data_IF_747815604138
#
_entry.id   IF_747815604138
#
_cell.length_a   1.000
_cell.length_b   1.000
_cell.length_c   1.000
_cell.angle_alpha   90.00
_cell.angle_beta   90.00
_cell.angle_gamma   90.00
#
_symmetry.space_group_name_H-M   'P 1'
#
loop_
_entity.id
_entity.type
_entity.pdbx_description
1 polymer ?
#
# COMPACT_ATOMS: atom_id res chain seq x y z
N UNK A 1 39.94 -12.96 -27.18
CA UNK A 1 38.52 -13.13 -26.53
C UNK A 1 37.44 -12.81 -27.45
N UNK A 2 36.64 -13.89 -28.05
CA UNK A 2 35.45 -13.12 -28.67
C UNK A 2 34.50 -12.44 -28.15
N UNK A 3 33.86 -11.40 -27.84
CA UNK A 3 32.69 -11.19 -27.29
C UNK A 3 31.39 -11.48 -27.41
N UNK A 4 31.09 -12.58 -26.50
CA UNK A 4 29.69 -12.99 -26.77
C UNK A 4 28.48 -12.02 -26.92
N UNK A 5 28.06 -11.36 -27.58
CA UNK A 5 26.52 -10.84 -27.14
C UNK A 5 24.84 -11.54 -27.44
N UNK A 6 24.65 -11.22 -26.32
CA UNK A 6 23.25 -11.72 -26.34
C UNK A 6 22.13 -10.81 -26.25
N UNK A 7 20.80 -11.08 -26.90
CA UNK A 7 19.96 -10.20 -26.73
C UNK A 7 19.03 -10.86 -25.99
N UNK A 8 17.96 -10.02 -24.89
CA UNK A 8 17.69 -10.32 -24.01
C UNK A 8 16.31 -8.95 -24.34
N UNK A 9 15.10 -9.73 -25.25
CA UNK A 9 13.93 -8.68 -25.27
C UNK A 9 14.44 -7.20 -25.91
N UNK A 10 14.85 -7.57 -27.35
CA UNK A 10 15.48 -6.53 -28.00
C UNK A 10 16.54 -6.26 -27.77
N UNK A 11 17.28 -6.09 -26.87
CA UNK A 11 18.31 -5.38 -25.83
C UNK A 11 19.62 -6.09 -26.43
N UNK A 12 20.45 -5.70 -26.32
CA UNK A 12 21.93 -6.98 -26.58
C UNK A 12 22.86 -6.49 -25.44
N UNK A 13 23.23 -7.91 -25.07
CA UNK A 13 23.67 -7.54 -23.43
C UNK A 13 25.43 -7.89 -24.07
N UNK A 14 26.48 -7.95 -23.65
CA UNK A 14 27.64 -7.71 -23.72
C UNK A 14 27.74 -9.18 -22.15
N UNK A 15 28.11 -10.46 -23.17
CA UNK A 15 28.70 -11.17 -21.60
C UNK A 15 30.12 -11.23 -20.96
N UNK A 16 30.17 -11.21 -19.55
CA UNK A 16 31.71 -11.23 -19.09
C UNK A 16 31.82 -11.74 -18.05
N UNK A 17 33.24 -12.61 -18.14
CA UNK A 17 33.57 -13.97 -17.57
C UNK A 17 33.05 -13.70 -16.25
N UNK A 18 32.76 -12.44 -15.24
CA UNK A 18 32.58 -12.05 -13.93
C UNK A 18 30.74 -11.27 -13.76
N UNK A 19 30.22 -11.24 -14.80
CA UNK A 19 29.12 -10.59 -15.15
C UNK A 19 27.75 -11.32 -14.05
N UNK A 20 26.94 -10.31 -13.54
CA UNK A 20 25.59 -10.92 -13.18
C UNK A 20 25.02 -12.51 -13.95
N UNK A 21 24.75 -13.04 -13.25
CA UNK A 21 23.85 -14.46 -13.72
C UNK A 21 22.33 -14.37 -14.64
N UNK A 22 22.74 -15.00 -16.01
CA UNK A 22 22.33 -14.62 -16.85
C UNK A 22 20.27 -14.95 -16.35
N UNK A 23 20.17 -15.79 -15.53
CA UNK A 23 18.61 -16.51 -15.14
C UNK A 23 18.48 -15.27 -13.92
N UNK A 24 19.32 -14.69 -13.37
CA UNK A 24 18.93 -13.54 -12.25
C UNK A 24 18.46 -12.48 -13.12
N UNK A 25 18.98 -11.81 -14.04
CA UNK A 25 19.17 -10.66 -15.32
C UNK A 25 17.57 -11.15 -15.74
N UNK A 26 17.42 -12.51 -16.67
CA UNK A 26 15.65 -12.90 -17.32
C UNK A 26 14.86 -12.63 -16.11
N UNK A 27 14.89 -13.15 -14.84
CA UNK A 27 13.81 -13.35 -13.80
C UNK A 27 13.76 -11.96 -13.47
N UNK A 28 14.31 -11.03 -13.40
CA UNK A 28 14.05 -9.68 -12.76
C UNK A 28 13.72 -8.47 -13.92
N UNK A 29 14.01 -9.15 -15.11
CA UNK A 29 13.18 -8.56 -16.24
C UNK A 29 11.94 -8.82 -16.78
N UNK A 30 11.70 -9.89 -16.46
CA UNK A 30 10.35 -10.36 -17.07
C UNK A 30 9.48 -10.09 -15.56
N UNK A 31 10.27 -10.18 -14.29
CA UNK A 31 9.39 -9.00 -13.16
C UNK A 31 9.09 -7.90 -13.56
N UNK A 32 9.82 -7.33 -13.88
CA UNK A 32 9.67 -5.52 -14.33
C UNK A 32 8.84 -5.51 -14.97
N UNK A 33 8.49 -6.47 -16.51
CA UNK A 33 7.38 -6.71 -17.48
C UNK A 33 6.30 -6.68 -17.43
N UNK A 34 6.33 -7.52 -16.32
CA UNK A 34 4.74 -8.27 -15.52
C UNK A 34 4.13 -6.96 -14.50
N UNK A 35 5.00 -6.30 -13.99
CA UNK A 35 4.65 -5.25 -12.77
C UNK A 35 4.56 -3.88 -14.32
N UNK A 36 4.95 -3.80 -15.29
CA UNK A 36 4.57 -2.80 -16.25
C UNK A 36 3.17 -2.91 -16.52
N UNK A 37 3.00 -4.21 -16.85
CA UNK A 37 1.90 -5.01 -17.58
C UNK A 37 0.84 -4.66 -16.67
N UNK A 38 0.69 -5.08 -15.44
CA UNK A 38 0.12 -4.46 -14.33
C UNK A 38 -0.31 -3.44 -13.82
N UNK A 39 0.61 -2.40 -14.07
CA UNK A 39 0.42 -0.88 -14.43
C UNK A 39 -0.57 -0.05 -15.68
N UNK A 40 -0.24 -0.83 -16.53
CA UNK A 40 -1.04 -0.50 -17.71
C UNK A 40 -2.53 -0.55 -17.55
N UNK A 41 -2.64 -1.66 -16.72
CA UNK A 41 -4.05 -2.40 -17.16
C UNK A 41 -4.75 -1.58 -15.54
N UNK A 42 -3.98 -1.28 -14.72
CA UNK A 42 -5.07 0.01 -13.43
C UNK A 42 -5.42 1.83 -14.34
N UNK A 43 -3.98 1.61 -15.21
CA UNK A 43 -4.31 2.96 -15.73
C UNK A 43 -5.74 2.73 -16.62
N UNK A 44 -5.73 1.80 -17.77
CA UNK A 44 -6.63 1.51 -18.55
C UNK A 44 -8.47 1.68 -17.63
N UNK A 45 -8.63 1.06 -16.24
CA UNK A 45 -9.74 0.88 -15.04
C UNK A 45 -9.64 2.13 -14.59
N UNK A 46 -8.27 3.06 -14.15
CA UNK A 46 -8.96 4.63 -13.88
C UNK A 46 -9.71 5.41 -14.99
N UNK A 47 -9.60 5.24 -16.66
CA UNK A 47 -9.39 5.68 -17.64
C UNK A 47 -11.19 5.42 -17.99
N UNK A 48 -11.21 4.34 -17.59
CA UNK A 48 -12.77 3.45 -17.56
C UNK A 48 -13.80 3.88 -16.37
N UNK A 49 -13.14 4.56 -15.20
CA UNK A 49 -13.99 5.23 -14.08
C UNK A 49 -14.18 6.20 -14.65
N UNK A 50 -13.38 6.92 -15.25
CA UNK A 50 -12.99 8.51 -15.02
C UNK A 50 -14.39 8.44 -16.71
N UNK A 51 -14.18 7.88 -17.45
CA UNK A 51 -15.22 7.96 -18.28
C UNK A 51 -16.73 8.03 -17.94
N UNK A 52 -16.65 7.20 -16.93
CA UNK A 52 -18.37 6.54 -16.57
C UNK A 52 -18.82 7.58 -16.03
N UNK A 53 -17.90 8.44 -14.86
CA UNK A 53 -18.13 9.42 -14.14
C UNK A 53 -18.78 10.68 -15.01
N UNK A 54 -17.89 10.93 -15.59
CA UNK A 54 -18.03 11.58 -16.77
C UNK A 54 -19.28 12.04 -17.21
N UNK A 55 -19.81 10.78 -17.82
CA UNK A 55 -20.99 10.12 -18.46
C UNK A 55 -22.15 10.75 -17.43
N UNK A 56 -22.13 10.08 -15.76
CA UNK A 56 -22.93 10.32 -15.00
C UNK A 56 -23.24 12.06 -14.65
N UNK A 57 -21.76 12.46 -14.80
CA UNK A 57 -22.09 13.90 -14.65
C UNK A 57 -22.50 14.84 -15.65
N UNK A 58 -22.65 14.46 -17.02
CA UNK A 58 -23.41 14.72 -18.46
C UNK A 58 -24.66 14.67 -17.98
N UNK A 59 -24.86 13.55 -17.80
CA UNK A 59 -26.81 13.22 -17.61
C UNK A 59 -27.09 14.25 -16.54
N UNK A 60 -26.59 14.69 -15.14
CA UNK A 60 -27.10 15.28 -14.45
C UNK A 60 -26.93 17.00 -14.74
N UNK A 61 -26.20 17.10 -15.17
CA UNK A 61 -26.54 18.75 -16.54
C UNK A 61 -27.31 18.40 -16.98
N UNK A 62 -27.53 17.76 -18.39
CA UNK A 62 -28.69 17.69 -18.86
C UNK A 62 -30.03 17.71 -17.76
N UNK A 63 -30.47 17.17 -16.83
CA UNK A 63 -31.71 17.22 -16.04
C UNK A 63 -31.60 18.98 -15.61
N UNK A 64 -30.13 19.11 -15.00
CA UNK A 64 -30.21 20.59 -14.58
C UNK A 64 -31.01 22.02 -15.42
N UNK A 65 -30.60 21.24 -16.79
CA UNK A 65 -31.16 22.24 -17.84
C UNK A 65 -32.25 22.46 -18.12
N UNK A 66 -32.96 21.26 -18.12
CA UNK A 66 -34.58 20.55 -18.14
C UNK A 66 -35.56 21.55 -17.14
N UNK A 67 -34.55 21.57 -15.89
CA UNK A 67 -35.43 22.14 -14.32
C UNK A 67 -35.92 23.46 -14.66
N UNK A 68 -35.46 24.24 -15.56
CA UNK A 68 -35.38 25.45 -16.15
C UNK A 68 -36.62 26.07 -16.79
N UNK A 69 -37.51 26.33 -16.70
CA UNK A 69 -38.75 27.52 -17.17
C UNK A 69 -39.72 26.59 -17.99
N UNK A 70 -39.86 25.30 -17.46
CA UNK A 70 -41.42 24.60 -18.08
C UNK A 70 -42.14 25.33 -17.49
N UNK A 71 -42.33 25.67 -16.18
CA UNK A 71 -43.15 25.76 -15.13
C UNK A 71 -44.03 26.93 -14.93
N UNK A 72 -44.08 28.03 -16.12
CA UNK A 72 -45.08 29.51 -15.84
C UNK A 72 -45.38 30.17 -16.65
N UNK A 73 -46.21 29.79 -17.92
CA UNK A 73 -46.57 30.54 -18.65
C UNK A 73 -47.97 29.34 -19.23
N UNK A 74 -48.74 29.94 -18.54
CA UNK A 74 -50.00 29.67 -18.47
C UNK A 74 -50.73 30.72 -18.93
N UNK A 75 -50.43 31.46 -20.02
CA UNK A 75 -50.99 32.55 -20.92
C UNK A 75 -52.46 32.25 -21.08
N UNK A 76 -53.32 32.76 -19.86
CA UNK A 76 -54.77 32.75 -20.12
C UNK A 76 -54.73 34.43 -20.63
N UNK A 77 -54.58 33.95 -21.80
CA UNK A 77 -55.48 35.42 -23.09
C UNK A 77 -56.76 35.10 -23.26
N UNK A 78 -57.39 35.77 -22.32
CA UNK A 78 -58.36 35.56 -22.30
C UNK A 78 -59.37 36.94 -22.79
N UNK A 79 -59.53 37.01 -23.85
CA UNK A 79 -59.96 38.41 -24.56
C UNK A 79 -61.14 38.97 -24.02
N UNK A 80 -60.77 39.83 -22.65
CA UNK A 80 -62.35 40.74 -22.58
C UNK A 80 -61.86 42.28 -23.01
N UNK A 81 -63.12 42.11 -23.97
CA UNK A 81 -63.43 43.29 -24.82
C UNK A 81 -63.74 44.30 -23.76
N UNK A 82 -63.27 45.62 -23.56
CA UNK A 82 -63.75 46.52 -23.29
C UNK A 82 -64.87 46.67 -21.92
N UNK A 83 -64.16 47.60 -20.87
CA UNK A 83 -64.61 48.82 -20.56
C UNK A 83 -64.07 49.40 -19.59
N UNK A 84 -63.99 50.81 -19.67
CA UNK A 84 -62.83 51.73 -18.70
C UNK A 84 -64.05 52.17 -18.18
N UNK A 85 -63.88 53.23 -16.90
CA UNK A 85 -62.33 53.15 -15.83
C UNK A 85 -63.53 53.68 -14.37
N UNK A 86 -62.53 53.10 -13.43
CA UNK A 86 -62.45 53.71 -12.41
C UNK A 86 -61.30 53.20 -11.61
N UNK A 87 -60.49 54.46 -10.85
CA UNK A 87 -59.01 54.22 -9.64
C UNK A 87 -60.16 53.27 -8.58
N UNK A 88 -58.51 53.05 -8.33
CA UNK A 88 -58.42 53.07 -6.47
C UNK A 88 -58.48 51.47 -6.36
N UNK A 89 -57.18 50.94 -6.57
CA UNK A 89 -56.69 50.18 -5.35
C UNK A 89 -55.40 49.28 -5.64
N UNK A 90 -54.03 49.86 -5.78
CA UNK A 90 -52.84 49.30 -6.45
C UNK A 90 -52.86 48.09 -4.87
N UNK A 91 -53.23 47.25 -4.56
CA UNK A 91 -52.54 46.11 -3.94
C UNK A 91 -51.03 45.91 -4.05
N UNK A 92 -50.13 46.61 -3.14
CA UNK A 92 -48.95 45.94 -3.54
C UNK A 92 -49.02 44.41 -3.03
N UNK A 93 -48.63 43.37 -4.06
CA UNK A 93 -48.01 41.89 -3.96
C UNK A 93 -46.75 42.09 -3.73
N UNK A 94 -46.47 42.32 -2.25
CA UNK A 94 -45.11 42.53 -1.63
C UNK A 94 -44.70 40.88 -0.78
N UNK A 95 -45.38 39.79 -1.83
CA UNK A 95 -45.18 38.40 -1.29
C UNK A 95 -44.23 37.40 -1.74
N UNK A 96 -43.24 37.93 -2.42
CA UNK A 96 -42.56 37.05 -2.89
C UNK A 96 -41.19 37.30 -2.68
N UNK A 97 -40.34 38.55 -2.03
CA UNK A 97 -38.81 39.15 -1.54
C UNK A 97 -38.83 38.34 -0.33
N UNK A 98 -39.41 36.78 0.12
CA UNK A 98 -38.78 36.92 1.38
C UNK A 98 -38.18 35.59 0.64
N UNK A 99 -38.89 34.99 0.13
CA UNK A 99 -38.15 33.24 -0.20
C UNK A 99 -36.78 33.37 -1.19
N UNK A 100 -36.15 34.34 -1.87
CA UNK A 100 -34.49 34.67 -2.06
C UNK A 100 -33.78 35.17 -0.95
N UNK A 101 -33.72 35.82 -0.20
CA UNK A 101 -32.90 35.80 0.80
C UNK A 101 -32.36 34.65 1.69
N UNK A 102 -33.32 33.40 1.66
CA UNK A 102 -33.07 31.86 2.04
C UNK A 102 -32.05 31.24 1.11
N UNK A 103 -32.56 31.25 -0.17
CA UNK A 103 -31.68 30.70 -1.15
C UNK A 103 -30.04 31.19 -1.31
N UNK A 104 -29.77 32.66 -0.80
CA UNK A 104 -28.71 33.19 -0.62
C UNK A 104 -27.36 32.99 0.38
N UNK A 105 -28.60 32.74 1.61
CA UNK A 105 -27.84 32.44 2.81
C UNK A 105 -27.14 30.58 2.55
N UNK A 106 -27.87 29.77 2.01
CA UNK A 106 -27.70 28.23 1.71
C UNK A 106 -26.18 28.41 0.98
N UNK A 107 -26.61 29.20 -0.20
CA UNK A 107 -25.22 28.98 -1.32
C UNK A 107 -24.46 29.97 -0.43
N UNK A 108 -24.23 30.50 0.29
CA UNK A 108 -23.03 31.07 1.23
C UNK A 108 -22.70 30.52 1.98
N UNK A 109 -23.41 29.51 2.75
CA UNK A 109 -22.92 28.39 3.58
C UNK A 109 -22.13 27.34 3.16
N UNK A 110 -23.01 26.95 1.73
CA UNK A 110 -22.23 26.12 0.95
C UNK A 110 -20.94 26.30 0.26
N UNK A 111 -20.64 27.72 -0.43
CA UNK A 111 -19.82 28.00 -0.34
C UNK A 111 -18.38 28.13 0.28
N UNK A 112 -18.84 28.28 1.92
CA UNK A 112 -17.84 28.43 3.01
C UNK A 112 -17.74 26.88 3.13
N UNK A 113 -18.39 26.16 2.97
CA UNK A 113 -18.40 24.87 3.40
C UNK A 113 -17.15 24.14 2.59
N UNK A 114 -17.66 24.62 0.94
CA UNK A 114 -16.47 24.31 0.23
C UNK A 114 -15.00 24.57 -0.19
N UNK A 115 -15.07 26.26 0.97
CA UNK A 115 -13.66 26.87 1.09
C UNK A 115 -12.95 25.83 2.10
N UNK A 116 -13.40 25.55 3.10
CA UNK A 116 -13.19 25.47 3.92
C UNK A 116 -12.48 23.93 3.68
N UNK A 117 -12.96 22.62 2.98
CA UNK A 117 -12.83 21.41 2.48
C UNK A 117 -11.46 21.86 1.61
N UNK A 118 -11.36 22.75 0.69
CA UNK A 118 -10.39 22.69 -0.04
C UNK A 118 -9.41 23.30 0.82
N UNK A 119 -9.35 23.92 1.74
CA UNK A 119 -8.10 24.61 2.82
C UNK A 119 -7.91 22.56 3.58
N UNK A 120 -8.61 21.94 3.93
CA UNK A 120 -8.22 21.42 4.51
C UNK A 120 -7.29 20.05 3.90
N UNK A 121 -8.28 19.88 2.61
CA UNK A 121 -7.43 18.94 1.55
C UNK A 121 -6.48 19.51 1.48
N UNK A 122 -6.23 20.64 0.94
CA UNK A 122 -4.77 21.61 0.73
C UNK A 122 -3.58 20.93 2.13
N UNK A 123 -4.28 20.70 3.59
CA UNK A 123 -3.45 20.99 4.47
C UNK A 123 -2.87 19.43 4.48
N UNK A 124 -3.73 18.50 4.60
CA UNK A 124 -3.77 16.90 4.99
C UNK A 124 -2.33 16.96 3.32
N UNK A 125 -2.94 17.89 1.92
CA UNK A 125 -1.45 17.44 0.91
C UNK A 125 -0.52 17.31 1.44
N UNK A 126 -0.14 19.29 1.72
CA UNK A 126 1.34 19.00 2.80
C UNK A 126 1.58 18.01 3.34
N UNK A 127 0.92 17.77 4.20
CA UNK A 127 1.64 16.90 5.40
C UNK A 127 2.00 15.47 5.14
N UNK A 128 1.11 14.79 3.96
CA UNK A 128 1.47 13.75 3.35
C UNK A 128 2.86 13.59 2.50
N UNK A 129 2.89 15.05 2.37
CA UNK A 129 4.34 15.57 1.03
C UNK A 129 5.61 15.39 2.24
N UNK A 130 5.27 15.83 3.63
CA UNK A 130 6.05 16.16 4.43
C UNK A 130 7.02 14.81 5.35
N UNK A 131 5.75 14.20 5.34
CA UNK A 131 6.05 12.42 5.45
C UNK A 131 6.73 11.94 4.37
N UNK A 132 6.70 11.89 3.16
CA UNK A 132 7.49 11.18 2.58
C UNK A 132 8.80 11.45 2.18
N UNK A 133 8.87 12.76 1.81
CA UNK A 133 10.21 13.55 2.02
C UNK A 133 10.71 13.02 3.70
N UNK A 134 10.45 13.12 4.53
CA UNK A 134 11.56 12.87 5.68
C UNK A 134 11.36 11.36 5.89
N UNK A 135 10.62 10.57 5.57
CA UNK A 135 10.68 8.99 5.38
C UNK A 135 12.24 9.02 4.08
N UNK A 136 11.92 9.60 3.00
CA UNK A 136 12.85 9.48 1.85
C UNK A 136 14.28 10.12 2.19
N UNK A 137 14.40 10.91 3.01
CA UNK A 137 15.35 11.61 3.69
C UNK A 137 15.84 11.05 4.35
N UNK A 138 15.30 10.06 5.52
CA UNK A 138 15.93 8.94 6.46
C UNK A 138 16.36 7.82 5.95
N UNK A 139 15.77 7.50 4.37
CA UNK A 139 16.30 6.30 4.14
C UNK A 139 17.57 6.51 3.25
N UNK A 140 17.94 7.75 2.63
CA UNK A 140 19.30 8.40 1.77
C UNK A 140 19.91 8.31 2.90
N UNK A 141 20.48 9.10 4.01
CA UNK A 141 20.79 9.03 4.77
C UNK A 141 21.35 7.63 6.06
N UNK A 142 20.20 6.39 5.72
CA UNK A 142 20.95 5.22 6.02
C UNK A 142 21.51 4.85 5.09
N UNK A 143 21.08 4.84 3.56
CA UNK A 143 22.33 4.24 2.37
C UNK A 143 24.11 5.00 2.78
N UNK A 144 23.71 6.10 2.77
CA UNK A 144 24.82 6.81 3.12
C UNK A 144 25.89 5.85 4.20
N UNK A 145 25.15 6.14 5.17
CA UNK A 145 25.77 5.51 6.51
C UNK A 145 26.16 4.01 6.29
N UNK A 146 25.32 2.96 5.49
CA UNK A 146 26.00 2.02 5.32
C UNK A 146 27.09 1.82 4.50
N UNK A 147 27.18 2.56 3.28
CA UNK A 147 28.11 3.04 2.36
C UNK A 147 29.38 3.16 3.01
N UNK A 148 29.43 4.23 3.85
CA UNK A 148 30.57 4.69 5.25
C UNK A 148 31.02 3.90 5.50
N UNK A 149 30.38 2.64 6.47
CA UNK A 149 30.46 1.47 7.11
C UNK A 149 31.23 0.77 6.31
N UNK A 150 31.05 0.56 5.26
CA UNK A 150 31.54 -0.15 4.21
C UNK A 150 33.09 0.05 4.03
N UNK A 151 32.53 1.32 3.42
CA UNK A 151 34.11 1.83 3.05
C UNK A 151 35.48 1.54 4.19
N UNK A 152 34.77 2.61 5.37
CA UNK A 152 35.79 2.19 6.19
C UNK A 152 36.26 1.04 6.85
N UNK A 153 35.73 -0.02 6.56
CA UNK A 153 36.00 -1.75 6.53
C UNK A 153 37.21 -1.98 5.61
N UNK A 154 37.29 -1.63 3.89
CA UNK A 154 37.27 -1.85 3.25
C UNK A 154 39.10 -0.98 3.08
N UNK A 155 39.32 0.06 3.42
CA UNK A 155 40.75 0.79 4.35
C UNK A 155 41.55 1.11 2.56
N UNK A 156 40.91 2.09 1.46
CA UNK A 156 41.45 2.26 0.54
C UNK A 156 40.37 3.15 -0.24
N UNK A 157 41.23 3.57 -1.83
CA UNK A 157 40.59 4.44 -2.20
C UNK A 157 39.50 4.19 -3.25
N UNK A 158 38.99 2.93 -3.17
CA UNK A 158 37.45 2.09 -3.61
C UNK A 158 36.47 2.95 -2.71
N UNK A 159 36.96 3.20 -1.39
CA UNK A 159 36.07 3.56 -0.49
C UNK A 159 34.98 5.48 -0.99
N UNK A 160 36.08 6.00 -1.78
CA UNK A 160 35.65 7.05 -2.36
C UNK A 160 34.50 6.71 -3.44
N UNK A 161 34.48 6.37 -4.24
CA UNK A 161 33.72 5.93 -5.14
C UNK A 161 32.59 5.50 -5.00
N UNK A 162 32.39 4.81 -4.03
CA UNK A 162 31.19 3.95 -2.90
C UNK A 162 30.46 5.12 -2.04
N UNK A 163 31.44 5.78 -1.45
CA UNK A 163 30.41 6.96 -1.01
C UNK A 163 29.71 8.07 -2.12
N UNK A 164 30.34 8.29 -3.19
CA UNK A 164 29.75 9.41 -4.27
C UNK A 164 28.78 8.40 -4.82
N UNK A 165 28.53 7.06 -5.22
CA UNK A 165 27.61 6.61 -5.66
C UNK A 165 26.30 6.35 -5.00
N UNK A 166 26.73 6.02 -3.57
CA UNK A 166 26.33 5.99 -2.55
C UNK A 166 25.27 7.58 -2.40
N UNK A 167 25.86 8.44 -2.32
CA UNK A 167 24.94 9.64 -1.77
C UNK A 167 24.54 10.28 -3.95
N UNK A 168 24.78 9.90 -5.10
CA UNK A 168 24.03 9.81 -6.35
C UNK A 168 22.57 9.09 -6.09
N UNK A 169 22.43 8.18 -5.54
CA UNK A 169 21.66 7.22 -5.41
C UNK A 169 20.41 7.60 -4.26
N UNK A 170 21.19 8.00 -2.79
CA UNK A 170 20.13 8.66 -2.31
C UNK A 170 19.65 9.81 -2.70
N UNK A 171 20.09 10.94 -3.34
CA UNK A 171 19.81 11.76 -4.39
C UNK A 171 18.54 11.66 -5.21
N UNK A 172 18.75 10.59 -6.08
CA UNK A 172 17.81 10.03 -7.19
C UNK A 172 16.44 9.67 -5.89
N UNK A 173 16.43 9.35 -5.34
CA UNK A 173 15.54 8.08 -4.13
C UNK A 173 14.68 9.57 -3.43
N UNK A 174 15.37 10.30 -3.29
CA UNK A 174 14.50 12.55 -2.69
C UNK A 174 13.92 12.29 -3.71
N UNK A 175 14.62 12.48 -4.64
CA UNK A 175 13.77 13.40 -6.31
C UNK A 175 13.16 12.61 -6.57
N UNK A 176 12.65 11.00 -6.72
CA UNK A 176 11.52 9.90 -6.98
C UNK A 176 10.23 10.30 -5.74
N UNK A 177 11.07 10.24 -4.66
CA UNK A 177 9.75 10.57 -3.48
C UNK A 177 9.04 11.56 -3.95
N UNK A 178 9.83 12.93 -4.10
CA UNK A 178 9.60 14.01 -4.21
C UNK A 178 8.62 14.44 -5.65
N UNK A 179 8.52 13.56 -6.37
CA UNK A 179 7.81 13.57 -7.79
C UNK A 179 6.85 12.82 -7.31
N UNK A 180 6.73 11.62 -6.55
CA UNK A 180 5.34 10.89 -6.37
C UNK A 180 4.87 11.65 -5.64
N UNK A 181 5.17 12.40 -4.53
CA UNK A 181 4.52 12.99 -3.62
C UNK A 181 3.61 14.28 -4.23
N UNK A 182 4.32 15.09 -5.62
CA UNK A 182 4.05 15.86 -6.24
C UNK A 182 2.71 15.41 -6.95
N UNK A 183 2.88 14.19 -7.65
CA UNK A 183 1.81 13.71 -8.81
C UNK A 183 0.19 13.50 -7.44
N UNK A 184 0.35 13.00 -5.96
CA UNK A 184 -0.57 12.67 -5.34
C UNK A 184 -1.00 13.76 -5.03
N UNK A 185 -0.48 15.11 -4.65
CA UNK A 185 -0.78 16.12 -4.56
C UNK A 185 -2.00 16.57 -5.76
N UNK A 186 -1.48 16.78 -6.70
CA UNK A 186 -2.29 17.01 -8.41
C UNK A 186 -3.13 15.96 -8.45
N UNK A 187 -3.29 14.98 -8.21
CA UNK A 187 -4.30 13.97 -8.59
C UNK A 187 -5.67 14.16 -7.00
N UNK A 188 -5.16 14.41 -5.84
CA UNK A 188 -5.83 14.98 -4.70
C UNK A 188 -6.84 16.44 -5.39
N UNK A 189 -6.10 17.18 -5.90
CA UNK A 189 -6.44 18.22 -6.13
C UNK A 189 -6.95 18.67 -7.58
N UNK A 190 -7.07 17.85 -8.38
CA UNK A 190 -7.71 17.21 -9.51
C UNK A 190 -8.88 16.59 -9.00
N UNK A 191 -9.16 15.50 -8.01
CA UNK A 191 -10.32 15.36 -7.50
C UNK A 191 -10.88 16.04 -6.55
N UNK A 192 -10.51 16.78 -5.91
CA UNK A 192 -11.62 18.13 -4.84
C UNK A 192 -12.12 18.59 -5.91
N UNK A 193 -11.33 19.23 -6.59
CA UNK A 193 -11.81 20.24 -7.63
C UNK A 193 -13.01 19.48 -8.62
N UNK A 194 -12.72 18.07 -8.92
CA UNK A 194 -14.43 17.35 -9.27
C UNK A 194 -14.99 17.58 -8.21
N UNK A 195 -14.82 16.83 -7.17
CA UNK A 195 -15.73 16.60 -5.82
C UNK A 195 -16.40 17.91 -5.06
N UNK A 196 -15.65 18.92 -5.38
CA UNK A 196 -16.58 20.36 -4.84
C UNK A 196 -18.45 20.26 -4.34
N UNK A 197 -19.09 18.99 -5.02
CA UNK A 197 -20.52 19.21 -5.35
C UNK A 197 -21.09 18.46 -3.84
N UNK A 198 -20.56 16.68 -3.29
CA UNK A 198 -20.75 15.95 -2.76
C UNK A 198 -19.96 15.90 -0.92
N UNK A 199 -21.47 15.51 -0.16
CA UNK A 199 -21.22 15.05 1.16
C UNK A 199 -20.40 13.74 1.49
N UNK A 200 -20.49 12.73 0.25
CA UNK A 200 -19.95 11.63 -0.46
C UNK A 200 -18.32 11.44 0.29
N UNK A 201 -17.48 12.73 -0.28
CA UNK A 201 -16.53 13.25 -0.31
C UNK A 201 -15.95 12.85 1.42
N UNK A 202 -16.55 13.01 2.38
CA UNK A 202 -16.09 13.10 3.67
C UNK A 202 -15.87 11.59 4.17
N UNK A 203 -16.87 10.86 3.60
CA UNK A 203 -17.12 9.41 4.11
C UNK A 203 -15.79 8.66 3.13
N UNK A 204 -15.56 9.20 2.46
CA UNK A 204 -14.73 8.32 1.42
C UNK A 204 -13.34 8.86 2.02
N UNK A 205 -12.77 10.02 2.72
CA UNK A 205 -11.36 10.57 2.94
C UNK A 205 -11.88 10.25 4.65
N UNK A 206 -12.44 9.73 5.11
CA UNK A 206 -12.49 9.54 6.61
C UNK A 206 -11.94 7.43 6.78
N UNK A 207 -12.49 7.26 5.41
CA UNK A 207 -12.19 5.56 5.08
C UNK A 207 -10.59 5.31 5.12
N UNK A 208 -10.32 5.99 3.80
CA UNK A 208 -9.22 6.63 3.44
C UNK A 208 -8.16 6.69 4.44
N UNK A 209 -8.46 8.09 5.32
CA UNK A 209 -7.68 8.55 6.23
C UNK A 209 -7.01 7.24 7.42
N UNK A 210 -8.24 6.77 7.64
CA UNK A 210 -7.98 5.12 8.66
C UNK A 210 -7.29 4.08 8.38
N UNK A 211 -7.32 3.77 6.82
CA UNK A 211 -6.58 2.72 6.34
C UNK A 211 -4.91 3.12 6.09
N UNK A 212 -5.03 4.18 5.49
CA UNK A 212 -3.75 4.88 5.93
C UNK A 212 -3.06 4.79 6.74
N UNK A 213 -3.53 5.55 8.03
CA UNK A 213 -2.94 5.48 9.16
C UNK A 213 -2.22 3.83 9.27
N UNK A 214 -3.54 3.05 9.46
CA UNK A 214 -2.96 1.66 9.68
C UNK A 214 -1.87 0.95 8.87
N UNK A 215 -1.94 1.32 8.01
CA UNK A 215 -0.42 1.07 6.55
C UNK A 215 0.68 1.68 6.69
N UNK A 216 0.75 3.01 7.30
CA UNK A 216 1.80 3.37 7.74
C UNK A 216 1.98 2.83 9.50
N UNK A 217 1.30 2.22 10.20
CA UNK A 217 2.20 1.82 11.37
C UNK A 217 2.85 0.41 11.22
N UNK A 218 1.90 -0.17 10.30
CA UNK A 218 2.54 -1.89 10.01
C UNK A 218 3.86 -1.47 9.22
N UNK A 219 4.14 -0.56 8.06
CA UNK A 219 5.55 -0.35 7.66
C UNK A 219 6.39 0.18 8.43
N UNK A 220 5.82 1.15 9.58
CA UNK A 220 6.86 1.87 10.49
C UNK A 220 7.23 0.15 11.83
N UNK A 221 6.44 -0.40 11.87
CA UNK A 221 6.84 -1.63 12.88
C UNK A 221 7.90 -2.67 12.05
N UNK A 222 7.60 -2.60 10.92
CA UNK A 222 8.24 -3.77 9.73
C UNK A 222 9.95 -2.82 10.03
N UNK A 223 9.86 -2.00 9.20
CA UNK A 223 11.28 -1.10 9.66
C UNK A 223 11.72 -0.76 10.87
N UNK A 224 10.89 -1.12 11.88
CA UNK A 224 11.63 -0.78 13.50
C UNK A 224 12.54 -2.60 13.25
N UNK A 225 11.40 -3.54 12.72
CA UNK A 225 12.38 -5.05 13.27
C UNK A 225 13.04 -4.98 12.01
N UNK A 226 13.24 -4.17 10.93
CA UNK A 226 14.65 -4.15 10.30
C UNK A 226 15.88 -3.90 11.20
N UNK A 227 15.71 -2.70 11.59
CA UNK A 227 16.31 -2.19 12.29
C UNK A 227 17.33 -2.65 13.25
N UNK A 228 16.11 -3.17 14.25
CA UNK A 228 16.27 -4.54 14.94
C UNK A 228 16.99 -5.04 14.87
N UNK A 229 17.12 -6.48 14.20
CA UNK A 229 17.82 -7.41 13.20
C UNK A 229 19.02 -6.30 12.63
N UNK A 230 19.50 -5.51 12.01
CA UNK A 230 20.24 -5.27 11.58
C UNK A 230 21.51 -4.82 12.76
N UNK A 231 20.68 -4.43 13.83
CA UNK A 231 21.79 -3.94 14.82
C UNK A 231 22.18 -5.26 15.44
N UNK A 232 22.02 -6.57 15.70
CA UNK A 232 21.95 -7.65 16.37
C UNK A 232 22.40 -8.79 15.04
N UNK A 233 22.38 -8.19 14.07
CA UNK A 233 23.23 -9.40 12.90
C UNK A 233 23.75 -8.58 11.42
N UNK A 234 25.07 -8.88 10.97
CA UNK A 234 25.05 -8.68 9.76
C UNK A 234 24.43 -8.90 8.82
N UNK A 235 23.30 -8.76 8.34
CA UNK A 235 21.72 -8.74 7.75
C UNK A 235 22.34 -8.71 6.05
N UNK A 236 22.12 -10.28 5.44
CA UNK A 236 22.42 -10.65 4.26
C UNK A 236 21.55 -9.73 3.39
N UNK A 237 22.47 -9.36 2.31
CA UNK A 237 21.68 -8.14 1.07
C UNK A 237 20.32 -8.98 0.72
N UNK A 238 20.08 -10.45 0.80
CA UNK A 238 19.11 -11.50 0.40
C UNK A 238 17.98 -10.83 1.18
N UNK A 239 18.06 -10.62 2.87
CA UNK A 239 16.97 -10.81 3.94
C UNK A 239 16.54 -9.53 3.90
N UNK A 240 17.31 -8.49 3.62
CA UNK A 240 16.95 -7.04 3.13
C UNK A 240 15.77 -7.05 2.43
N UNK A 241 16.33 -7.78 0.97
CA UNK A 241 15.03 -7.80 0.38
C UNK A 241 13.93 -8.37 0.14
N UNK A 242 14.05 -9.36 0.92
CA UNK A 242 12.65 -10.44 0.91
C UNK A 242 11.87 -9.31 2.18
N UNK A 243 12.56 -8.32 2.91
CA UNK A 243 11.62 -7.93 4.13
C UNK A 243 11.23 -6.53 2.99
N UNK A 244 12.05 -6.10 2.05
CA UNK A 244 11.69 -4.78 0.66
C UNK A 244 10.26 -5.39 0.29
N UNK A 245 10.44 -6.71 -0.26
CA UNK A 245 9.53 -7.42 -0.92
C UNK A 245 7.95 -7.57 -0.18
N UNK A 246 8.25 -8.29 0.86
CA UNK A 246 7.38 -8.58 2.06
C UNK A 246 6.74 -6.63 2.35
N UNK A 247 6.98 -5.49 2.58
CA UNK A 247 6.72 -4.46 2.61
C UNK A 247 5.90 -4.52 1.73
N UNK A 248 5.95 -4.38 0.20
CA UNK A 248 5.61 -4.17 -1.25
C UNK A 248 4.61 -4.85 -1.25
N UNK A 249 4.50 -5.87 -1.19
CA UNK A 249 3.11 -6.83 -1.37
C UNK A 249 2.03 -6.58 -0.33
N UNK A 250 2.13 -5.84 0.76
CA UNK A 250 1.50 -5.95 2.10
C UNK A 250 1.04 -4.26 1.51
N UNK A 251 1.67 -3.54 0.73
CA UNK A 251 1.00 -2.14 0.19
C UNK A 251 0.48 -2.83 -1.03
N UNK A 252 0.62 -3.36 -1.63
CA UNK A 252 -0.45 -3.91 -2.80
C UNK A 252 -1.44 -5.02 -2.66
N UNK A 253 -1.95 -5.10 -1.75
CA UNK A 253 -2.85 -6.20 -1.04
C UNK A 253 -3.90 -5.13 -0.52
N UNK A 254 -3.46 -4.01 0.16
CA UNK A 254 -4.16 -2.94 0.66
C UNK A 254 -4.98 -2.24 -0.64
N UNK A 255 -4.16 -2.06 -1.45
CA UNK A 255 -4.71 -1.50 -2.90
C UNK A 255 -5.99 -2.33 -3.34
N UNK A 256 -6.16 -3.42 -3.08
CA UNK A 256 -6.71 -4.41 -3.94
C UNK A 256 -8.06 -4.24 -2.60
N UNK A 257 -7.90 -4.05 -1.63
CA UNK A 257 -8.82 -3.88 -0.52
C UNK A 257 -9.10 -2.58 -0.60
N UNK A 258 -8.41 -1.47 -1.35
CA UNK A 258 -9.57 -0.45 -2.17
C UNK A 258 -10.40 -0.73 -2.74
N UNK A 259 -9.99 -1.34 -4.19
CA UNK A 259 -10.76 -1.89 -5.32
C UNK A 259 -11.99 -2.86 -4.95
N UNK A 260 -11.95 -3.43 -4.00
CA UNK A 260 -13.37 -4.30 -3.43
C UNK A 260 -14.04 -3.52 -2.85
N UNK A 261 -13.97 -2.59 -2.10
CA UNK A 261 -14.47 -1.84 -1.09
C UNK A 261 -15.27 -0.85 -2.02
N UNK A 262 -14.65 -0.48 -3.26
CA UNK A 262 -15.43 0.70 -4.17
C UNK A 262 -16.41 -0.62 -4.89
N UNK A 263 -16.38 -1.51 -5.22
CA UNK A 263 -17.02 -2.83 -6.23
C UNK A 263 -18.22 -2.81 -4.59
N UNK A 264 -17.94 -2.89 -3.79
CA UNK A 264 -19.26 -3.38 -3.13
C UNK A 264 -20.18 -1.86 -2.40
N UNK A 265 -19.70 -0.71 -2.79
CA UNK A 265 -20.67 0.30 -2.65
C UNK A 265 -21.84 0.56 -3.85
N UNK A 266 -21.50 -0.23 -4.92
CA UNK A 266 -22.21 -0.08 -6.11
C UNK A 266 -23.08 -1.36 -6.54
N UNK A 267 -23.11 -2.10 -5.72
CA UNK A 267 -24.27 -3.17 -6.15
C UNK A 267 -25.35 -3.49 -4.71
N UNK A 268 -25.20 -2.74 -3.58
CA UNK A 268 -26.04 -2.52 -3.05
C UNK A 268 -27.56 -1.02 -3.10
N UNK A 269 -27.51 -0.75 -4.86
CA UNK A 269 -28.44 0.14 -4.51
C UNK A 269 -29.41 0.19 -5.94
N UNK A 270 -29.53 -1.34 -6.07
CA UNK A 270 -31.03 -1.85 -7.07
C UNK A 270 -31.92 -2.72 -6.80
N UNK A 271 -33.04 -1.66 -6.59
CA UNK A 271 -34.48 -1.97 -6.94
C UNK A 271 -35.00 -1.33 -6.56
N UNK A 272 -35.53 -0.27 -7.54
CA UNK A 272 -36.57 1.07 -7.67
C UNK A 272 -37.00 0.95 -9.07
N UNK A 273 -38.15 1.12 -9.46
CA UNK A 273 -39.01 0.82 -10.68
C UNK A 273 -38.63 2.14 -11.85
N UNK A 274 -38.58 1.35 -13.01
CA UNK A 274 -37.78 1.84 -14.34
C UNK A 274 -39.29 2.89 -15.11
N UNK A 275 -39.23 4.27 -15.27
CA UNK A 275 -39.70 5.23 -15.75
C UNK A 275 -39.51 5.01 -17.57
N UNK A 276 -40.23 4.47 -18.10
CA UNK A 276 -40.96 4.55 -19.54
C UNK A 276 -40.41 5.48 -20.08
N UNK A 277 -39.79 5.01 -21.52
CA UNK A 277 -38.88 5.46 -22.93
C UNK A 277 -40.06 6.95 -23.05
N UNK A 278 -39.53 7.90 -23.57
CA UNK A 278 -39.79 8.59 -24.41
C UNK A 278 -38.62 8.91 -25.72
N UNK A 279 -39.19 8.77 -26.55
CA UNK A 279 -38.27 8.61 -27.99
C UNK A 279 -37.89 9.97 -28.32
N UNK A 280 -36.52 10.59 -28.95
CA UNK A 280 -36.33 11.59 -29.23
C UNK A 280 -35.21 11.44 -30.67
N UNK A 281 -35.07 11.78 -31.54
CA UNK A 281 -34.71 11.44 -32.55
C UNK A 281 -32.98 11.85 -32.69
N UNK A 282 -32.22 11.92 -33.66
CA UNK A 282 -30.23 12.34 -33.57
C UNK A 282 -30.18 13.31 -34.20
N UNK A 283 -29.21 14.26 -33.61
CA UNK A 283 -28.91 15.59 -34.30
C UNK A 283 -27.62 15.66 -34.61
N UNK A 284 -27.25 15.32 -36.45
CA UNK A 284 -26.06 15.27 -36.74
C UNK A 284 -24.99 16.27 -36.51
N UNK A 285 -23.67 15.85 -36.86
CA UNK A 285 -22.21 16.73 -37.34
C UNK A 285 -22.02 17.65 -36.71
N UNK A 286 -20.76 17.98 -36.50
CA UNK A 286 -19.94 18.78 -37.17
C UNK A 286 -18.42 18.19 -36.76
N UNK A 287 -17.75 17.88 -38.36
CA UNK A 287 -16.24 17.71 -37.81
C UNK A 287 -15.27 18.87 -37.72
N UNK A 288 -14.28 18.78 -36.76
CA UNK A 288 -13.06 20.01 -36.89
C UNK A 288 -11.87 18.98 -36.95
N UNK A 289 -11.21 19.56 -38.13
CA UNK A 289 -9.61 19.06 -38.57
C UNK A 289 -8.48 18.91 -37.54
N UNK A 290 -7.64 17.77 -37.73
CA UNK A 290 -6.32 17.37 -38.51
C UNK A 290 -5.37 18.75 -38.26
N UNK A 291 -4.61 18.65 -37.41
CA UNK A 291 -3.06 18.88 -37.83
C UNK A 291 -1.97 18.49 -36.83
N UNK A 292 -1.13 18.31 -38.18
CA UNK A 292 0.09 16.83 -37.61
C UNK A 292 1.66 17.20 -37.13
N UNK A 293 2.63 16.72 -36.77
CA UNK A 293 3.29 16.27 -35.78
C UNK A 293 4.39 17.08 -35.80
N UNK A 294 4.97 18.00 -34.92
CA UNK A 294 6.46 18.08 -34.79
C UNK A 294 7.30 17.38 -34.71
N UNK A 295 8.33 17.15 -35.50
CA UNK A 295 9.37 15.74 -35.21
C UNK A 295 10.67 16.84 -34.80
N UNK A 296 10.97 16.72 -33.57
CA UNK A 296 12.15 17.46 -33.02
C UNK A 296 13.55 16.39 -32.53
N UNK A 297 14.79 16.32 -32.98
CA UNK A 297 15.77 15.70 -33.20
C UNK A 297 16.64 15.61 -31.79
N UNK A 298 17.15 14.55 -31.82
CA UNK A 298 18.18 14.43 -30.56
C UNK A 298 19.66 15.11 -31.18
N UNK A 299 20.81 15.26 -30.68
CA UNK A 299 22.30 15.17 -30.67
C UNK A 299 22.41 13.86 -29.66
N UNK A 300 23.55 12.89 -30.50
CA UNK A 300 24.41 11.79 -29.37
C UNK A 300 25.29 12.93 -29.11
N UNK A 301 26.34 12.77 -27.71
CA UNK A 301 27.47 13.54 -27.65
C UNK A 301 28.09 12.23 -26.55
N UNK A 302 29.32 11.91 -27.22
CA UNK A 302 30.34 10.39 -27.60
C UNK A 302 30.86 11.06 -26.07
N UNK A 303 31.40 9.67 -25.33
CA UNK A 303 32.27 10.03 -24.48
C UNK A 303 33.12 8.44 -24.16
N UNK A 304 33.92 8.71 -25.15
CA UNK A 304 35.24 8.27 -24.49
C UNK A 304 35.51 6.79 -23.07
N UNK A 305 36.08 6.09 -23.68
CA UNK A 305 37.16 4.80 -23.38
C UNK A 305 38.16 5.16 -22.44
N UNK A 306 38.06 4.66 -21.03
CA UNK A 306 39.71 4.03 -20.58
C UNK A 306 39.28 3.60 -19.74
N UNK A 307 40.32 2.32 -20.38
CA UNK A 307 40.93 0.90 -19.35
C UNK A 307 41.39 1.14 -17.93
N UNK A 308 41.35 0.86 -17.24
CA UNK A 308 42.42 0.60 -16.45
C UNK A 308 42.65 -1.15 -15.66
N UNK A 309 43.51 -1.72 -16.55
CA UNK A 309 44.37 -2.88 -15.48
C UNK A 309 44.74 -3.16 -14.57
N UNK A 310 44.11 -4.01 -13.48
CA UNK A 310 44.41 -4.49 -12.13
C UNK A 310 44.37 -6.00 -12.33
N UNK A 311 45.51 -5.97 -12.22
CA UNK A 311 46.10 -7.28 -11.41
C UNK A 311 45.72 -8.51 -10.62
N UNK A 312 45.36 -9.64 -10.89
CA UNK A 312 45.49 -10.71 -10.19
C UNK A 312 46.50 -11.14 -9.20
N UNK A 313 46.68 -11.25 -7.71
CA UNK A 313 47.03 -11.82 -6.84
C UNK A 313 45.99 -12.83 -5.97
N UNK A 314 46.17 -13.79 -5.79
CA UNK A 314 45.50 -15.15 -5.35
C UNK A 314 46.66 -15.54 -4.53
N UNK A 315 46.65 -16.79 -3.47
CA UNK A 315 46.41 -16.35 -1.88
C UNK A 315 47.47 -17.07 -1.31
N UNK A 316 47.43 -17.57 -0.16
CA UNK A 316 48.18 -18.43 0.80
C UNK A 316 46.97 -19.18 1.39
N UNK A 317 46.68 -20.75 1.21
CA UNK A 317 46.48 -21.76 2.30
C UNK A 317 46.50 -21.37 4.09
N UNK A 318 45.64 -22.01 4.46
CA UNK A 318 45.69 -22.79 5.59
C UNK A 318 44.76 -23.33 6.25
N UNK A 319 44.83 -24.59 6.88
CA UNK A 319 44.73 -25.17 8.47
C UNK A 319 43.20 -25.31 8.71
N UNK A 320 42.80 -26.75 8.58
CA UNK A 320 41.60 -27.38 9.12
C UNK A 320 41.71 -27.43 10.35
N UNK A 321 40.53 -27.40 11.05
CA UNK A 321 40.42 -28.42 12.62
C UNK A 321 39.35 -29.04 13.15
N UNK A 322 39.28 -30.21 13.27
CA UNK A 322 38.58 -30.80 13.63
C UNK A 322 37.91 -30.91 14.58
N UNK A 323 36.65 -30.63 15.22
CA UNK A 323 36.21 -31.77 16.58
C UNK A 323 35.02 -32.99 16.84
N UNK A 324 36.30 -33.67 17.11
CA UNK A 324 36.07 -35.08 17.66
C UNK A 324 34.45 -35.14 18.52
N UNK A 325 33.91 -36.56 17.61
CA UNK A 325 32.98 -37.14 18.38
C UNK A 325 32.97 -37.24 19.95
N UNK A 326 31.87 -37.63 20.39
CA UNK A 326 31.41 -37.72 22.02
C UNK A 326 30.08 -38.88 21.55
N UNK A 327 29.80 -39.99 22.52
CA UNK A 327 29.34 -41.02 22.17
C UNK A 327 28.27 -40.68 22.87
N UNK A 328 26.88 -41.49 22.42
CA UNK A 328 25.45 -41.49 22.65
C UNK A 328 25.09 -42.39 24.22
N UNK A 329 24.76 -41.55 25.24
CA UNK A 329 24.35 -41.97 26.24
C UNK A 329 23.04 -42.20 26.48
N UNK A 330 22.75 -43.23 26.55
CA UNK A 330 20.52 -43.77 26.98
C UNK A 330 20.28 -43.32 27.97
N UNK A 331 19.09 -42.88 27.50
CA UNK A 331 18.56 -42.52 29.49
C UNK A 331 16.95 -42.94 29.13
N UNK A 332 16.33 -43.58 29.90
CA UNK A 332 14.89 -44.02 30.38
C UNK A 332 14.89 -42.84 31.23
N UNK A 333 13.04 -42.49 31.03
CA UNK A 333 12.22 -42.57 32.60
C UNK A 333 12.23 -40.89 32.55
N UNK A 334 11.14 -40.45 31.88
CA UNK A 334 10.27 -39.76 32.92
C UNK A 334 10.02 -38.41 33.90
N UNK A 335 10.76 -37.51 33.88
CA UNK A 335 10.64 -36.48 34.32
C UNK A 335 9.70 -35.46 34.08
N UNK A 336 8.76 -34.98 33.90
CA UNK A 336 7.96 -33.62 32.87
C UNK A 336 9.23 -32.55 33.26
N UNK A 337 10.28 -32.50 31.75
CA UNK A 337 11.20 -31.51 31.63
C UNK A 337 10.74 -30.21 31.52
N UNK A 338 11.30 -29.69 32.60
CA UNK A 338 11.53 -28.15 32.34
C UNK A 338 12.12 -28.09 30.75
N UNK A 339 11.92 -28.45 29.72
CA UNK A 339 12.36 -27.90 28.39
C UNK A 339 12.11 -26.49 28.03
N UNK A 340 13.07 -26.38 28.12
CA UNK A 340 13.30 -24.66 27.72
C UNK A 340 12.73 -24.77 25.97
N UNK A 341 12.16 -23.77 25.30
CA UNK A 341 11.82 -23.27 24.31
C UNK A 341 12.25 -22.20 23.44
N UNK A 342 12.70 -22.63 22.12
CA UNK A 342 13.77 -21.39 21.78
C UNK A 342 13.27 -21.15 20.26
N UNK A 343 13.36 -20.40 20.00
CA UNK A 343 12.67 -20.24 18.13
C UNK A 343 11.14 -19.74 18.19
N UNK A 344 10.65 -20.41 16.85
CA UNK A 344 9.33 -19.92 16.95
C UNK A 344 8.95 -21.34 16.98
N UNK A 345 7.33 -20.97 17.79
CA UNK A 345 6.70 -22.35 18.86
C UNK A 345 4.87 -21.41 18.10
N UNK A 346 4.35 -22.65 17.95
CA UNK A 346 2.87 -22.31 17.37
C UNK A 346 2.23 -22.89 18.47
N UNK A 347 1.67 -21.86 18.94
CA UNK A 347 0.25 -21.95 19.97
C UNK A 347 -0.81 -22.54 19.60
N UNK A 348 -1.29 -23.26 20.09
CA UNK A 348 -3.05 -23.60 18.78
C UNK A 348 -4.37 -23.81 20.02
N UNK A 349 -4.47 -23.27 19.95
CA UNK A 349 -6.37 -22.90 20.66
C UNK A 349 -7.63 -24.01 19.98
N UNK A 350 -7.52 -25.11 20.06
CA UNK A 350 -8.83 -26.09 19.61
C UNK A 350 -9.97 -25.30 19.78
N UNK A 351 -11.42 -25.02 19.23
CA UNK A 351 -12.39 -24.59 18.70
C UNK A 351 -13.02 -25.42 20.60
N UNK A 352 -14.04 -24.87 21.06
CA UNK A 352 -14.75 -23.21 21.21
C UNK A 352 -13.96 -22.33 21.54
N UNK A 353 -13.05 -21.22 20.97
CA UNK A 353 -12.34 -20.22 21.59
C UNK A 353 -12.73 -18.75 21.42
N UNK A 354 -13.63 -18.06 22.87
CA UNK A 354 -13.99 -16.35 22.56
C UNK A 354 -13.51 -15.92 22.26
N UNK A 355 -13.76 -15.13 21.44
CA UNK A 355 -12.69 -13.72 20.90
C UNK A 355 -11.78 -12.92 21.61
N UNK A 356 -13.14 -12.90 22.96
CA UNK A 356 -12.35 -11.86 23.93
C UNK A 356 -11.45 -12.42 25.18
N UNK A 357 -11.50 -13.69 25.15
CA UNK A 357 -10.19 -14.94 25.64
C UNK A 357 -8.83 -14.70 24.70
N UNK A 358 -9.14 -14.74 23.47
CA UNK A 358 -8.04 -14.98 22.58
C UNK A 358 -7.21 -13.65 22.79
N UNK A 359 -7.91 -12.46 22.71
CA UNK A 359 -7.20 -10.95 22.77
C UNK A 359 -6.77 -10.99 24.08
N UNK A 360 -7.50 -11.42 24.87
CA UNK A 360 -6.58 -11.41 26.50
C UNK A 360 -5.34 -12.25 26.40
N UNK A 361 -5.10 -13.71 26.03
CA UNK A 361 -4.04 -14.23 25.55
C UNK A 361 -2.92 -13.42 25.06
N UNK A 362 -3.47 -12.91 23.78
CA UNK A 362 -2.86 -12.37 23.21
C UNK A 362 -1.99 -10.96 23.99
N UNK A 363 -2.62 -10.49 25.00
CA UNK A 363 -2.24 -9.06 25.49
C UNK A 363 -1.60 -9.78 26.55
N UNK A 364 -1.70 -10.69 27.32
CA UNK A 364 -0.99 -11.42 27.93
C UNK A 364 0.74 -11.95 27.63
N UNK A 365 0.37 -12.70 26.44
CA UNK A 365 1.60 -12.66 25.86
C UNK A 365 2.98 -11.88 25.30
N UNK A 366 2.03 -10.90 24.76
CA UNK A 366 2.58 -9.33 24.22
C UNK A 366 3.18 -8.79 25.72
N UNK A 367 3.22 -8.98 26.75
CA UNK A 367 3.91 -7.79 28.16
C UNK A 367 4.58 -9.23 28.60
N UNK A 368 4.20 -10.38 28.34
CA UNK A 368 5.78 -11.34 29.01
C UNK A 368 7.06 -10.98 27.92
N UNK A 369 8.03 -10.57 29.46
CA UNK A 369 9.14 -10.52 28.50
C UNK A 369 9.75 -11.85 27.34
N UNK A 370 10.39 -10.97 26.67
CA UNK A 370 11.26 -12.44 25.85
C UNK A 370 10.29 -13.52 24.85
N UNK A 371 9.19 -13.09 24.69
CA UNK A 371 8.20 -13.48 23.79
C UNK A 371 7.76 -12.45 23.51
N UNK A 372 7.75 -12.39 21.31
CA UNK A 372 7.05 -11.96 20.42
C UNK A 372 5.98 -12.45 20.19
N UNK A 373 4.96 -11.76 20.02
CA UNK A 373 3.98 -12.44 19.34
C UNK A 373 4.08 -12.30 17.72
N UNK A 374 4.19 -13.00 16.83
CA UNK A 374 4.30 -12.71 15.30
C UNK A 374 3.32 -12.84 14.77
N UNK A 375 2.60 -13.88 14.38
CA UNK A 375 1.18 -13.95 13.58
C UNK A 375 0.12 -14.75 14.63
N UNK A 376 -1.17 -14.00 14.45
CA UNK A 376 -2.45 -14.71 15.25
C UNK A 376 -3.45 -15.10 13.80
N UNK A 377 -3.23 -16.44 13.56
CA UNK A 377 -4.40 -16.80 12.43
C UNK A 377 -5.26 -17.74 13.32
N UNK A 378 -6.15 -18.36 12.19
CA UNK A 378 -7.36 -19.45 12.26
C UNK A 378 -8.49 -19.13 12.38
N UNK A 379 -9.81 -19.52 12.66
CA UNK A 379 -11.63 -19.49 12.92
C UNK A 379 -11.77 -20.03 14.27
N UNK A 380 -12.78 -19.41 14.29
CA UNK A 380 -13.71 -19.97 15.53
C UNK A 380 -14.24 -21.47 15.26
N UNK A 381 -14.25 -21.61 14.40
CA UNK A 381 -14.65 -23.52 13.82
C UNK A 381 -13.58 -24.42 13.93
N UNK A 382 -12.52 -23.62 13.16
CA UNK A 382 -11.05 -24.53 13.18
C UNK A 382 -9.88 -24.62 14.21
N UNK A 383 -10.44 -23.47 15.25
CA UNK A 383 -9.22 -23.62 16.04
C UNK A 383 -8.24 -21.85 15.60
N UNK A 384 -7.65 -21.37 16.80
CA UNK A 384 -7.15 -20.21 16.33
C UNK A 384 -5.42 -20.69 16.68
N UNK A 385 -4.61 -20.13 15.96
CA UNK A 385 -2.87 -20.50 16.34
C UNK A 385 -2.22 -19.39 15.99
N UNK A 386 -1.51 -19.09 17.41
CA UNK A 386 -0.34 -17.86 17.50
C UNK A 386 0.79 -18.27 17.51
N UNK A 387 1.44 -17.93 16.38
CA UNK A 387 2.89 -17.83 16.44
C UNK A 387 4.14 -17.00 16.79
N UNK A 388 4.53 -17.46 18.08
CA UNK A 388 5.46 -16.60 18.98
C UNK A 388 6.46 -16.83 18.61
N UNK A 389 7.65 -16.00 18.61
CA UNK A 389 8.88 -15.99 18.49
C UNK A 389 9.58 -15.89 20.00
N UNK A 390 10.65 -17.03 20.25
CA UNK A 390 11.31 -16.68 21.72
C UNK A 390 12.90 -16.40 21.10
N UNK A 391 13.05 -15.66 21.51
CA UNK A 391 14.60 -14.74 21.55
C UNK A 391 15.52 -15.95 22.42
N UNK A 392 15.23 -16.11 23.52
CA UNK A 392 15.98 -16.86 24.36
C UNK A 392 15.08 -18.10 25.00
N UNK A 393 16.38 -18.90 25.78
CA UNK A 393 15.50 -20.06 25.95
C UNK A 393 14.79 -20.20 27.10
N UNK A 394 13.43 -19.95 27.17
CA UNK A 394 12.26 -20.03 28.14
C UNK A 394 11.62 -21.50 28.51
N UNK A 395 11.60 -21.86 29.91
CA UNK A 395 10.21 -22.92 29.41
C UNK A 395 8.66 -22.42 29.73
N UNK A 396 8.00 -22.45 28.38
CA UNK A 396 7.06 -21.64 28.01
C UNK A 396 5.86 -22.26 28.31
N UNK A 397 5.84 -23.58 28.52
CA UNK A 397 4.55 -24.37 29.25
C UNK A 397 4.69 -24.11 30.12
N UNK A 398 5.71 -23.58 31.26
CA UNK A 398 5.65 -22.89 32.83
C UNK A 398 4.95 -21.42 32.41
N UNK A 399 5.39 -20.58 31.74
CA UNK A 399 4.89 -19.40 31.84
C UNK A 399 3.95 -19.29 31.27
N UNK A 400 3.37 -19.86 30.04
CA UNK A 400 1.74 -19.65 29.70
C UNK A 400 1.18 -20.74 30.43
N UNK A 401 1.37 -21.95 31.67
CA UNK A 401 0.39 -22.19 32.44
C UNK A 401 0.19 -21.31 33.65
N UNK A 402 1.29 -20.08 33.61
CA UNK A 402 0.98 -19.53 34.86
C UNK A 402 -0.47 -18.17 34.50
N UNK A 403 -0.77 -18.21 33.14
CA UNK A 403 -1.61 -16.94 32.67
C UNK A 403 -2.78 -17.11 33.00
N UNK A 404 -3.91 -16.31 33.36
CA UNK A 404 -5.09 -16.42 34.27
C UNK A 404 -5.79 -17.02 33.01
N UNK A 405 -6.12 -16.45 31.77
CA UNK A 405 -7.36 -17.15 30.75
C UNK A 405 -6.50 -18.91 30.27
N UNK A 406 -5.77 -19.68 31.09
CA UNK A 406 -5.48 -20.88 30.54
C UNK A 406 -5.68 -21.95 31.60
N UNK A 407 -6.03 -22.98 31.49
CA UNK A 407 -6.33 -24.30 31.62
C UNK A 407 -4.99 -24.96 32.15
N UNK A 408 -4.89 -25.26 30.89
CA UNK A 408 -3.78 -25.95 30.46
C UNK A 408 -3.08 -26.51 29.67
N UNK A 409 -1.54 -26.63 29.57
CA UNK A 409 -0.88 -26.27 28.45
C UNK A 409 0.10 -27.55 28.18
N UNK A 410 0.46 -28.23 26.74
CA UNK A 410 0.84 -29.01 26.34
C UNK A 410 1.77 -28.95 25.34
N UNK A 411 2.40 -29.73 24.84
CA UNK A 411 3.45 -29.62 23.99
C UNK A 411 2.75 -30.72 23.00
N UNK A 412 2.30 -30.58 21.76
CA UNK A 412 2.02 -31.41 20.57
C UNK A 412 3.22 -32.26 19.52
N UNK A 413 4.07 -33.38 20.52
CA UNK A 413 4.35 -33.91 19.43
C UNK A 413 4.00 -34.52 18.12
N UNK A 414 4.49 -34.12 17.12
CA UNK A 414 3.55 -34.55 15.41
C UNK A 414 3.84 -35.58 15.50
N UNK A 415 2.45 -36.06 15.30
CA UNK A 415 2.22 -37.83 15.04
C UNK A 415 2.88 -37.87 13.77
N UNK A 416 4.08 -38.57 13.59
CA UNK A 416 4.50 -39.36 12.72
C UNK A 416 4.56 -39.06 11.01
N UNK A 417 3.99 -37.70 10.61
CA UNK A 417 3.65 -38.23 8.82
C UNK A 417 4.73 -37.01 8.37
N UNK A 418 5.33 -38.23 7.54
CA UNK A 418 5.88 -37.70 6.20
C UNK A 418 6.42 -37.06 6.29
N UNK A 419 7.81 -36.88 6.44
CA UNK A 419 9.30 -35.94 5.80
C UNK A 419 8.34 -35.27 4.69
N UNK A 420 7.86 -33.96 4.53
CA UNK A 420 7.50 -32.61 3.34
C UNK A 420 8.97 -31.78 3.50
N UNK A 421 10.00 -32.43 2.92
CA UNK A 421 11.32 -31.89 2.99
C UNK A 421 11.14 -29.89 2.60
N UNK A 422 10.49 -29.31 3.55
CA UNK A 422 10.37 -27.73 3.56
C UNK A 422 10.72 -27.44 5.10
N UNK A 423 11.65 -26.70 4.91
CA UNK A 423 12.27 -25.63 6.13
C UNK A 423 11.23 -25.78 7.38
N UNK A 424 10.05 -26.11 7.29
CA UNK A 424 8.67 -25.49 8.30
C UNK A 424 8.87 -27.10 9.38
N UNK A 425 9.83 -28.26 9.30
CA UNK A 425 9.82 -29.11 9.96
C UNK A 425 10.56 -28.88 11.53
N UNK A 426 10.83 -28.00 11.68
CA UNK A 426 11.52 -27.53 13.10
C UNK A 426 10.39 -26.91 13.98
N UNK A 427 9.39 -26.62 13.56
CA UNK A 427 8.14 -26.00 14.33
C UNK A 427 7.53 -26.57 15.26
N UNK A 428 7.51 -26.48 16.82
CA UNK A 428 6.95 -27.36 17.80
C UNK A 428 5.88 -26.04 18.10
N UNK A 429 4.85 -27.11 18.20
CA UNK A 429 3.64 -26.69 18.58
C UNK A 429 3.14 -27.19 20.17
N UNK A 430 2.43 -26.46 20.45
CA UNK A 430 2.02 -26.43 21.57
C UNK A 430 0.34 -25.99 21.62
N UNK A 431 -0.32 -27.14 22.26
CA UNK A 431 -1.52 -27.03 22.52
C UNK A 431 -2.30 -26.45 23.79
N UNK A 432 -3.22 -25.32 23.81
CA UNK A 432 -3.18 -24.47 24.78
C UNK A 432 -5.47 -24.60 25.12
N UNK A 433 -5.27 -24.95 26.48
CA UNK A 433 -6.98 -25.56 26.93
C UNK A 433 -6.85 -23.74 27.77
N UNK A 434 -8.11 -23.33 27.18
CA UNK A 434 -8.57 -22.33 28.12
C UNK A 434 -9.74 -22.71 28.90
N UNK A 435 -10.53 -21.48 29.66
CA UNK A 435 -11.42 -21.88 30.78
C UNK A 435 -12.58 -22.36 30.37
#
# INVERSE_FOLDING_TARGET
MVEEEKEILGHKFKMVDRGLDESEVYSFVESLTNQYGNFNEKLQQIDAVVAKLTEQFGDISRKLDKVDFSGRTNGHTAEVNGNKPSSQDFVSTNGHRAEVDGEMEYLSSLAKFAERTIVEAAKRAKSIEWEIETKARARAEEIIGRAKEQAGAGGGAAGAGLEAGARERAEEIIAAAQRKAQDIIRVAESQAGAAASSAEAEEILSVAKKKAEKSAKIAQKEIEQLMSSAKNKKLGEDEVREAFEKIQGNLQSLAEVFEQSAEAATEERVEAPEPVEDKVAPVEEEAVEEEAPVEEKEPVEDVVEEAEEIKQEEPPEAVAEEPQEQPPKKAKGGAAGTESFEGTVELILPPPVGLDRMLQLHKSLKHTPNIDVLNLGGSVDKGITIRVLLETPIPLLKVIAELPEIKEAREEVPEGGKEAGGDEASMRRVLITTW
#
